data_IF_519532208702
#
_entry.id   IF_519532208702
#
_cell.length_a   1.000
_cell.length_b   1.000
_cell.length_c   1.000
_cell.angle_alpha   90.00
_cell.angle_beta   90.00
_cell.angle_gamma   90.00
#
_symmetry.space_group_name_H-M   'P 1'
#
loop_
_entity.id
_entity.type
_entity.pdbx_description
1 polymer ?
#
# COMPACT_ATOMS: atom_id res chain seq x y z
N UNK A 1 57.19 2.77 -5.48
CA UNK A 1 55.77 2.59 -6.09
C UNK A 1 54.79 1.95 -5.97
N UNK A 2 53.52 2.67 -5.60
CA UNK A 2 52.46 1.54 -5.41
C UNK A 2 51.85 0.91 -5.91
N UNK A 3 51.35 -0.17 -5.58
CA UNK A 3 51.14 -1.29 -6.15
C UNK A 3 49.74 -1.19 -6.80
N UNK A 4 49.90 -1.66 -8.09
CA UNK A 4 48.79 -1.71 -9.03
C UNK A 4 47.42 -2.17 -8.43
N UNK A 5 47.80 -2.91 -7.21
CA UNK A 5 46.10 -3.43 -6.57
C UNK A 5 45.87 -2.56 -5.72
N UNK A 6 46.67 -1.18 -4.72
CA UNK A 6 46.20 -0.25 -4.09
C UNK A 6 45.53 0.92 -5.13
N UNK A 7 45.81 1.23 -6.35
CA UNK A 7 45.21 2.15 -7.29
C UNK A 7 43.91 1.41 -7.50
N UNK A 8 43.72 0.16 -7.99
CA UNK A 8 41.91 -0.67 -8.19
C UNK A 8 41.45 -0.34 -7.03
N UNK A 9 42.06 -0.62 -5.69
CA UNK A 9 41.32 -0.68 -5.40
C UNK A 9 40.80 0.60 -4.25
N UNK A 10 41.24 1.86 -4.39
CA UNK A 10 41.13 3.23 -4.47
C UNK A 10 39.81 3.75 -5.36
N UNK A 11 40.06 3.61 -6.78
CA UNK A 11 39.29 3.72 -8.08
C UNK A 11 37.87 3.06 -7.62
N UNK A 12 37.70 2.03 -6.74
CA UNK A 12 36.42 1.01 -6.70
C UNK A 12 35.69 2.01 -5.47
N UNK A 13 36.70 2.05 -4.54
CA UNK A 13 35.74 3.07 -3.30
C UNK A 13 35.68 4.43 -3.47
N UNK A 14 35.97 5.30 -4.73
CA UNK A 14 36.09 6.20 -5.08
C UNK A 14 34.41 6.25 -6.02
N UNK A 15 34.42 5.18 -6.65
CA UNK A 15 33.28 4.74 -7.64
C UNK A 15 31.88 5.05 -6.45
N UNK A 16 32.52 4.05 -5.35
CA UNK A 16 31.20 3.57 -4.83
C UNK A 16 30.57 4.89 -3.67
N UNK A 17 31.59 5.62 -3.28
CA UNK A 17 31.15 6.87 -3.12
C UNK A 17 30.92 7.95 -3.38
N UNK A 18 31.07 7.87 -4.81
CA UNK A 18 30.55 9.01 -5.97
C UNK A 18 29.37 8.02 -6.25
N UNK A 19 28.84 7.03 -5.62
CA UNK A 19 27.21 6.50 -6.34
C UNK A 19 26.69 6.52 -5.09
N UNK A 20 26.95 6.76 -3.96
CA UNK A 20 26.47 7.08 -2.87
C UNK A 20 25.94 8.38 -2.80
N UNK A 21 27.10 9.25 -3.15
CA UNK A 21 26.83 10.34 -3.21
C UNK A 21 25.36 11.57 -4.47
N UNK A 22 25.67 10.07 -5.06
CA UNK A 22 24.91 10.31 -6.24
C UNK A 22 23.67 10.21 -6.02
N UNK A 23 22.83 9.08 -4.82
CA UNK A 23 22.02 8.57 -4.56
C UNK A 23 21.40 9.87 -3.40
N UNK A 24 22.41 10.23 -2.72
CA UNK A 24 21.95 11.35 -1.66
C UNK A 24 21.96 12.91 -2.58
N UNK A 25 22.47 13.27 -3.50
CA UNK A 25 22.17 14.15 -3.88
C UNK A 25 20.89 14.22 -5.28
N UNK A 26 20.30 12.69 -5.50
CA UNK A 26 19.19 12.91 -5.60
C UNK A 26 17.70 13.40 -4.91
N UNK A 27 17.71 13.39 -4.01
CA UNK A 27 16.45 13.62 -2.70
C UNK A 27 15.27 12.01 -3.57
N UNK A 28 15.87 11.53 -3.32
CA UNK A 28 15.20 9.75 -3.82
C UNK A 28 14.38 9.71 -2.26
N UNK A 29 13.43 10.39 -2.06
CA UNK A 29 13.11 9.50 -1.17
C UNK A 29 12.62 7.83 -1.70
N UNK A 30 13.20 7.07 -0.94
CA UNK A 30 13.65 5.73 -0.91
C UNK A 30 11.90 5.16 -0.89
N UNK A 31 11.80 5.64 -2.25
CA UNK A 31 9.87 4.61 -1.78
C UNK A 31 9.37 3.44 -0.75
N UNK A 32 8.98 3.64 0.22
CA UNK A 32 8.80 2.62 1.24
C UNK A 32 8.12 1.60 0.43
N UNK A 33 9.01 0.45 1.08
CA UNK A 33 8.23 -1.07 0.15
C UNK A 33 6.90 -1.11 -0.41
N UNK A 34 5.74 -0.15 0.22
CA UNK A 34 4.54 -0.09 0.14
C UNK A 34 4.23 1.08 -0.53
N UNK A 35 4.89 2.34 -0.93
CA UNK A 35 4.75 2.92 -1.96
C UNK A 35 5.14 2.45 -3.15
N UNK A 36 6.03 1.69 -3.45
CA UNK A 36 6.24 0.81 -4.91
C UNK A 36 5.87 0.00 -5.18
N UNK A 37 5.13 -0.99 -4.18
CA UNK A 37 4.01 -1.82 -4.46
C UNK A 37 2.29 -1.13 -4.78
N UNK A 38 2.16 0.62 -4.02
CA UNK A 38 1.09 0.96 -4.61
C UNK A 38 0.77 1.45 -6.48
N UNK A 39 1.85 1.65 -6.36
CA UNK A 39 2.63 2.01 -8.31
C UNK A 39 1.99 0.84 -8.87
N UNK A 40 2.82 -0.06 -8.47
CA UNK A 40 2.59 -1.62 -9.20
C UNK A 40 1.45 -2.50 -9.73
N UNK A 41 0.43 -1.78 -8.48
CA UNK A 41 -0.81 -2.26 -8.68
C UNK A 41 -1.65 -1.49 -9.72
N UNK A 42 -2.08 -1.92 -11.06
CA UNK A 42 -2.53 -1.47 -11.84
C UNK A 42 -4.84 -1.18 -11.17
N UNK A 43 -4.75 -1.91 -10.57
CA UNK A 43 -6.26 -1.90 -9.97
C UNK A 43 -6.02 -0.44 -9.53
N UNK A 44 -7.93 -0.40 -9.64
CA UNK A 44 -8.08 0.77 -8.48
C UNK A 44 -8.37 0.79 -7.33
N UNK A 45 -8.40 1.61 -6.18
CA UNK A 45 -8.36 1.58 -5.25
C UNK A 45 -9.68 1.24 -4.81
N UNK A 46 -10.21 0.37 -4.35
CA UNK A 46 -11.44 0.43 -4.05
C UNK A 46 -12.14 -0.56 -2.62
N UNK A 47 -13.15 0.40 -2.00
CA UNK A 47 -13.37 0.19 -0.48
C UNK A 47 -14.85 -0.08 -0.81
N UNK A 48 -15.27 -0.87 0.05
CA UNK A 48 -17.07 -1.36 -0.27
C UNK A 48 -17.45 -1.65 1.15
N UNK A 49 -18.55 -0.69 1.44
CA UNK A 49 -19.38 -0.96 2.31
C UNK A 49 -20.29 -1.95 2.85
N UNK A 50 -20.94 -2.82 3.68
CA UNK A 50 -21.98 -3.75 3.04
C UNK A 50 -23.25 -3.65 4.71
N UNK A 51 -24.38 -3.74 4.28
CA UNK A 51 -25.15 -3.63 5.98
C UNK A 51 -25.99 -4.05 5.37
N UNK A 52 -26.64 -5.56 6.08
CA UNK A 52 -27.67 -6.59 5.49
C UNK A 52 -27.20 -6.70 3.88
N UNK A 53 -28.34 -6.59 2.73
CA UNK A 53 -27.89 -6.62 1.56
C UNK A 53 -27.84 -5.83 0.94
N UNK A 54 -27.39 -4.94 1.80
CA UNK A 54 -27.23 -3.64 1.06
C UNK A 54 -25.70 -3.26 0.61
N UNK A 55 -25.50 -2.97 -0.27
CA UNK A 55 -23.78 -2.68 -0.79
C UNK A 55 -23.65 -1.65 -1.10
N UNK A 56 -22.39 -0.49 -0.94
CA UNK A 56 -21.81 0.50 -1.58
C UNK A 56 -20.25 0.47 -2.19
N UNK A 57 -20.23 1.29 -2.86
CA UNK A 57 -18.86 1.46 -2.81
C UNK A 57 -18.36 2.93 -2.39
N UNK A 58 -17.56 3.28 -1.74
CA UNK A 58 -17.36 4.24 -0.83
C UNK A 58 -15.88 5.04 -1.61
N UNK A 59 -15.76 6.32 -1.93
CA UNK A 59 -14.81 6.75 -2.02
C UNK A 59 -13.61 6.51 -0.44
N UNK A 60 -12.05 5.81 -1.23
CA UNK A 60 -11.37 5.98 -0.45
C UNK A 60 -10.79 6.81 0.43
N UNK A 61 -11.04 8.08 0.15
CA UNK A 61 -10.48 9.05 1.11
C UNK A 61 -11.39 9.00 2.45
N UNK A 62 -12.65 8.12 2.41
CA UNK A 62 -13.94 8.44 3.61
C UNK A 62 -13.54 7.21 4.33
N UNK A 63 -13.25 5.88 3.27
CA UNK A 63 -13.35 4.64 3.69
C UNK A 63 -12.13 4.75 4.57
N UNK A 64 -10.63 5.18 4.56
CA UNK A 64 -9.76 5.08 5.71
C UNK A 64 -9.55 5.72 6.82
N UNK A 65 -10.76 6.24 7.48
CA UNK A 65 -10.85 6.74 8.77
C UNK A 65 -12.03 6.05 9.30
N UNK A 66 -12.83 5.57 8.41
CA UNK A 66 -13.89 4.28 8.91
C UNK A 66 -13.42 2.80 9.47
N UNK A 67 -12.53 2.80 8.21
CA UNK A 67 -11.77 1.06 8.75
C UNK A 67 -10.76 1.42 10.38
N UNK A 68 -10.48 2.39 10.55
CA UNK A 68 -9.88 2.39 11.57
C UNK A 68 -10.47 2.51 13.09
N UNK A 69 -11.85 3.07 13.03
CA UNK A 69 -12.79 2.83 13.74
C UNK A 69 -13.36 1.56 13.82
N UNK A 70 -13.10 0.67 13.28
CA UNK A 70 -13.67 -1.15 13.49
C UNK A 70 -12.75 -1.67 14.51
N UNK A 71 -13.24 -2.34 15.16
CA UNK A 71 -12.84 -3.66 16.45
C UNK A 71 -11.90 -4.74 15.99
N UNK A 72 -12.75 -5.65 14.57
CA UNK A 72 -11.84 -6.20 13.97
C UNK A 72 -11.02 -5.90 12.31
N UNK A 73 -10.15 -5.83 12.61
CA UNK A 73 -8.91 -5.39 11.39
C UNK A 73 -8.48 -5.92 10.59
N UNK A 74 -8.83 -6.11 9.43
CA UNK A 74 -8.00 -6.34 8.37
C UNK A 74 -8.03 -8.36 8.22
N UNK A 75 -9.69 -8.90 8.34
CA UNK A 75 -9.67 -10.25 8.16
C UNK A 75 -9.13 -10.61 6.84
N UNK A 76 -8.27 -11.60 6.30
CA UNK A 76 -8.25 -12.02 4.66
C UNK A 76 -9.36 -12.87 4.23
N UNK A 77 -10.28 -12.23 3.45
CA UNK A 77 -11.11 -12.56 2.82
C UNK A 77 -10.41 -12.32 0.87
N UNK A 78 -11.56 -13.42 0.79
CA UNK A 78 -11.33 -13.22 -0.78
C UNK A 78 -13.17 -13.12 -1.73
N UNK A 79 -13.10 -12.35 -1.80
CA UNK A 79 -14.22 -12.32 -2.07
C UNK A 79 -14.58 -11.01 -3.36
N UNK A 80 -15.92 -11.47 -4.23
CA UNK A 80 -15.75 -10.34 -5.37
C UNK A 80 -17.42 -9.86 -5.34
N UNK A 81 -17.45 -7.89 -5.18
CA UNK A 81 -18.39 -7.88 -5.13
C UNK A 81 -19.18 -7.16 -6.75
N UNK A 82 -20.20 -7.55 -7.22
CA UNK A 82 -20.98 -6.67 -8.48
C UNK A 82 -21.48 -5.47 -8.33
N UNK A 83 -20.78 -4.51 -8.14
CA UNK A 83 -21.68 -3.26 -8.41
C UNK A 83 -21.57 -2.36 -9.71
N UNK A 84 -22.74 -1.89 -10.10
CA UNK A 84 -22.49 -1.25 -11.29
C UNK A 84 -22.35 -2.48 -12.43
N UNK A 85 -22.02 -3.72 -12.20
CA UNK A 85 -21.76 -4.27 -13.78
C UNK A 85 -20.05 -4.70 -13.75
N UNK A 86 -19.70 -3.93 -13.02
CA UNK A 86 -18.08 -4.12 -12.50
C UNK A 86 -17.60 -5.24 -11.52
N UNK A 87 -16.58 -6.16 -11.52
CA UNK A 87 -16.43 -7.02 -10.70
C UNK A 87 -15.37 -6.08 -9.66
N UNK A 88 -15.81 -6.46 -8.44
CA UNK A 88 -14.64 -5.85 -7.52
C UNK A 88 -13.62 -6.83 -6.73
N UNK A 89 -12.68 -6.52 -7.01
CA UNK A 89 -11.78 -8.00 -5.88
C UNK A 89 -11.37 -7.16 -4.52
N UNK A 90 -12.15 -7.83 -3.39
CA UNK A 90 -11.33 -7.17 -2.11
C UNK A 90 -10.75 -9.11 -1.67
N UNK A 91 -10.05 -8.00 -0.28
CA UNK A 91 -9.38 -8.95 0.24
C UNK A 91 -9.21 -8.62 2.10
N UNK A 92 -9.84 -7.69 2.47
CA UNK A 92 -9.64 -7.08 3.29
C UNK A 92 -11.30 -7.08 3.81
N UNK A 93 -11.35 -7.65 5.11
CA UNK A 93 -12.89 -7.44 6.21
C UNK A 93 -12.49 -6.85 7.59
N UNK A 94 -13.62 -5.75 7.59
CA UNK A 94 -12.78 -4.80 8.95
C UNK A 94 -14.21 -4.75 8.87
N UNK A 95 -14.67 -4.59 10.69
CA UNK A 95 -16.37 -4.81 11.12
C UNK A 95 -16.20 -4.86 12.34
N UNK A 96 -17.17 -4.75 13.64
CA UNK A 96 -17.41 -4.16 14.66
C UNK A 96 -17.95 -5.40 15.49
N UNK A 97 -19.07 -6.11 14.63
CA UNK A 97 -19.83 -7.02 15.72
C UNK A 97 -20.78 -7.49 14.39
N UNK A 98 -21.85 -8.69 14.91
CA UNK A 98 -22.62 -8.78 13.57
C UNK A 98 -24.02 -7.64 13.98
N UNK A 99 -24.34 -7.41 12.49
CA UNK A 99 -25.51 -6.59 12.42
C UNK A 99 -24.67 -5.19 12.62
N UNK A 100 -23.41 -4.69 12.13
CA UNK A 100 -22.33 -3.76 11.66
C UNK A 100 -22.68 -3.72 10.90
N UNK A 101 -21.98 -2.14 10.06
CA UNK A 101 -21.56 -2.67 8.62
C UNK A 101 -20.03 -2.43 8.44
N UNK A 102 -20.19 -3.73 7.49
CA UNK A 102 -18.98 -4.29 7.51
C UNK A 102 -17.92 -3.32 6.07
N UNK A 103 -16.68 -3.38 6.42
CA UNK A 103 -15.80 -2.40 5.18
C UNK A 103 -15.29 -2.92 4.60
N UNK A 104 -15.36 -3.83 3.16
CA UNK A 104 -14.06 -4.16 2.32
C UNK A 104 -13.26 -3.50 1.56
N UNK A 105 -12.02 -3.80 1.36
CA UNK A 105 -10.81 -3.23 0.97
C UNK A 105 -9.94 -3.73 0.21
N UNK A 106 -9.93 -3.96 -1.21
CA UNK A 106 -8.83 -4.59 -1.86
C UNK A 106 -7.57 -3.77 -1.55
N UNK A 107 -6.21 -4.48 -1.94
CA UNK A 107 -4.73 -4.39 -1.62
C UNK A 107 -4.34 -3.46 -2.37
N UNK A 108 -4.88 -2.40 -2.90
CA UNK A 108 -3.96 -1.59 -3.41
C UNK A 108 -5.37 -0.06 -2.15
N UNK A 109 -6.31 -0.07 -2.24
CA UNK A 109 -7.03 1.09 -0.85
C UNK A 109 -6.40 0.15 0.07
N UNK A 110 -5.85 -0.90 1.11
CA UNK A 110 -5.27 -0.93 2.25
C UNK A 110 -3.66 -0.60 2.46
N UNK A 111 -3.51 -0.14 0.63
CA UNK A 111 -1.93 0.35 0.84
C UNK A 111 -2.15 2.06 0.61
N UNK A 112 -3.41 2.54 0.05
CA UNK A 112 -3.46 3.67 0.04
C UNK A 112 -3.20 4.20 1.38
N UNK A 113 -4.57 3.68 2.44
CA UNK A 113 -5.13 3.75 3.62
C UNK A 113 -3.53 3.75 4.55
N UNK A 114 -2.62 2.35 4.63
CA UNK A 114 -1.31 2.83 4.95
C UNK A 114 -0.50 3.47 4.34
N UNK A 115 -0.40 4.26 3.55
CA UNK A 115 0.37 5.11 3.38
C UNK A 115 0.24 6.73 4.00
N UNK A 116 -1.05 6.88 3.67
CA UNK A 116 -1.29 8.29 4.62
C UNK A 116 -1.41 8.01 5.77
N UNK A 117 -1.27 6.86 6.20
CA UNK A 117 -0.66 7.32 8.06
C UNK A 117 -2.11 6.73 8.99
N UNK A 118 -3.17 6.05 7.97
CA UNK A 118 -4.18 5.53 8.74
C UNK A 118 -4.12 3.92 9.59
N UNK A 119 -4.36 3.24 10.98
CA UNK A 119 -3.72 1.88 11.40
C UNK A 119 -4.89 1.35 10.45
N UNK A 120 -4.99 1.10 9.86
CA UNK A 120 -5.87 -0.56 9.25
C UNK A 120 -4.64 -1.76 8.72
#
# INVERSE_FOLDING_TARGET
MVSSRIWSVINISLVLVAFVLFLNLLETDVPTIGAALFQLDDNDAVCISTYGDQESLLNIDFCCPELQQQLVKGEKVSTNFLLDGEQLAVQKRYYTGENTIDYFINMKGYRYCKNNGFLV
#
